data_IF_554661156744
#
_entry.id   IF_554661156744
#
_cell.length_a   1.000
_cell.length_b   1.000
_cell.length_c   1.000
_cell.angle_alpha   90.00
_cell.angle_beta   90.00
_cell.angle_gamma   90.00
#
_symmetry.space_group_name_H-M   'P 1'
#
loop_
_entity.id
_entity.type
_entity.pdbx_description
1 polymer ?
#
# COMPACT_ATOMS: atom_id res chain seq x y z
N UNK A 1 45.57 -8.23 36.33
CA UNK A 1 44.87 -8.88 35.33
C UNK A 1 43.81 -7.85 35.06
N UNK A 2 43.55 -7.23 34.24
CA UNK A 2 42.42 -6.99 33.86
C UNK A 2 41.93 -6.98 31.92
N UNK A 3 41.44 -7.88 32.22
CA UNK A 3 40.84 -8.52 30.43
C UNK A 3 39.81 -7.69 30.07
N UNK A 4 40.53 -6.49 28.93
CA UNK A 4 39.79 -6.15 28.12
C UNK A 4 38.85 -7.42 27.12
N UNK A 5 37.88 -7.20 27.13
CA UNK A 5 37.35 -8.13 25.81
C UNK A 5 37.45 -7.57 24.16
N UNK A 6 38.45 -8.07 23.95
CA UNK A 6 38.56 -8.21 22.44
C UNK A 6 37.41 -7.57 21.03
N UNK A 7 36.70 -6.75 21.01
CA UNK A 7 35.69 -6.16 20.25
C UNK A 7 36.12 -6.28 19.07
N UNK A 8 36.32 -7.87 18.40
CA UNK A 8 36.39 -8.19 16.90
C UNK A 8 35.20 -7.63 16.30
N UNK A 9 35.49 -6.34 15.89
CA UNK A 9 34.17 -6.09 14.78
C UNK A 9 34.60 -7.08 13.45
N UNK A 10 33.69 -7.60 13.20
CA UNK A 10 33.56 -8.48 12.02
C UNK A 10 33.06 -7.86 10.88
N UNK A 11 34.13 -7.72 9.73
CA UNK A 11 33.42 -6.13 8.50
C UNK A 11 32.74 -7.28 7.60
N UNK A 12 31.55 -8.08 7.93
CA UNK A 12 30.91 -9.58 7.13
C UNK A 12 29.80 -9.08 6.56
N UNK A 13 28.77 -8.22 7.08
CA UNK A 13 27.30 -7.69 6.42
C UNK A 13 27.65 -6.73 5.76
N UNK A 14 28.07 -6.37 5.28
CA UNK A 14 28.17 -5.08 3.91
C UNK A 14 28.26 -5.95 2.49
N UNK A 15 27.40 -6.65 2.28
CA UNK A 15 27.09 -7.47 0.92
C UNK A 15 26.00 -6.77 0.35
N UNK A 16 25.88 -5.67 -0.72
CA UNK A 16 24.84 -5.43 -1.63
C UNK A 16 23.66 -6.58 -1.69
N UNK A 17 22.54 -5.34 -1.49
CA UNK A 17 21.09 -5.10 -2.36
C UNK A 17 21.54 -5.93 -3.89
N UNK A 18 21.62 -7.22 -4.10
CA UNK A 18 20.61 -7.86 -4.90
C UNK A 18 19.80 -7.77 -5.42
N UNK A 19 19.42 -6.62 -6.65
CA UNK A 19 17.75 -7.42 -6.78
C UNK A 19 17.73 -8.42 -7.51
N UNK A 20 18.25 -9.41 -7.74
CA UNK A 20 18.00 -10.96 -7.91
C UNK A 20 17.41 -11.73 -6.16
N UNK A 21 17.76 -10.88 -5.45
CA UNK A 21 17.80 -11.37 -3.69
C UNK A 21 15.93 -11.61 -3.39
N UNK A 22 15.44 -10.56 -3.72
CA UNK A 22 13.55 -10.59 -3.11
C UNK A 22 12.68 -12.06 -3.68
N UNK A 23 12.65 -12.00 -4.98
CA UNK A 23 12.06 -13.06 -5.77
C UNK A 23 12.81 -14.48 -5.40
N UNK A 24 14.09 -14.40 -5.12
CA UNK A 24 14.63 -15.63 -4.72
C UNK A 24 14.47 -16.15 -3.69
N UNK A 25 14.38 -14.91 -2.16
CA UNK A 25 14.01 -15.14 -1.16
C UNK A 25 12.57 -15.49 -0.31
N UNK A 26 11.64 -14.81 -1.65
CA UNK A 26 10.17 -15.07 -1.43
C UNK A 26 10.28 -16.11 -1.57
N UNK A 27 10.48 -16.92 -2.75
CA UNK A 27 10.75 -18.18 -3.38
C UNK A 27 11.24 -19.37 -2.37
N UNK A 28 12.41 -18.87 -1.47
CA UNK A 28 13.08 -19.62 -0.74
C UNK A 28 12.09 -20.07 0.60
N UNK A 29 11.49 -19.06 1.20
CA UNK A 29 10.33 -18.84 2.17
C UNK A 29 8.93 -19.86 1.84
N UNK A 30 8.94 -21.38 2.71
CA UNK A 30 7.56 -21.56 2.81
C UNK A 30 6.10 -20.15 2.75
N UNK A 31 6.20 -19.62 3.80
CA UNK A 31 5.67 -18.87 4.07
C UNK A 31 5.00 -18.07 2.93
N UNK A 32 6.14 -17.33 2.18
CA UNK A 32 6.27 -16.54 0.74
C UNK A 32 5.64 -17.21 -0.34
N UNK A 33 6.09 -18.31 -0.64
CA UNK A 33 5.11 -19.06 -1.49
C UNK A 33 3.89 -19.48 -1.18
N UNK A 34 3.30 -19.24 -0.05
CA UNK A 34 2.01 -19.66 0.61
C UNK A 34 1.33 -18.56 0.28
N UNK A 35 2.01 -17.39 0.79
CA UNK A 35 1.02 -16.18 0.58
C UNK A 35 0.99 -15.61 -1.11
N UNK A 36 2.52 -16.04 -2.04
CA UNK A 36 1.84 -15.95 -3.81
C UNK A 36 0.74 -16.84 -4.24
N UNK A 37 0.93 -17.95 -3.83
CA UNK A 37 -0.26 -18.86 -4.40
C UNK A 37 -1.84 -18.50 -3.78
N UNK A 38 -1.97 -17.91 -2.52
CA UNK A 38 -3.02 -17.17 -2.57
C UNK A 38 -3.46 -15.82 -3.32
N UNK A 39 -2.61 -15.05 -3.10
CA UNK A 39 -2.64 -14.09 -4.18
C UNK A 39 -2.94 -13.85 -5.77
N UNK A 40 -1.32 -15.06 -5.81
CA UNK A 40 -2.22 -15.32 -6.93
C UNK A 40 -3.12 -16.14 -7.64
N UNK A 41 -3.89 -17.08 -6.97
CA UNK A 41 -5.54 -17.14 -6.87
C UNK A 41 -6.51 -16.28 -6.78
N UNK A 42 -6.17 -15.39 -6.16
CA UNK A 42 -7.11 -14.12 -5.97
C UNK A 42 -7.57 -12.97 -7.19
N UNK A 43 -5.88 -13.08 -7.82
CA UNK A 43 -5.63 -11.84 -8.54
C UNK A 43 -6.63 -12.88 -9.96
N UNK A 44 -6.12 -14.29 -10.37
CA UNK A 44 -6.33 -15.11 -11.39
C UNK A 44 -8.28 -14.80 -11.31
N UNK A 45 -9.23 -15.54 -10.43
CA UNK A 45 -10.30 -15.39 -10.02
C UNK A 45 -11.00 -14.27 -10.28
N UNK A 46 -9.84 -12.65 -9.87
CA UNK A 46 -10.41 -11.68 -10.15
C UNK A 46 -10.30 -11.27 -11.76
N UNK A 47 -9.28 -11.68 -12.42
CA UNK A 47 -9.08 -11.31 -13.30
C UNK A 47 -10.00 -12.31 -14.75
N UNK A 48 -10.34 -13.41 -14.01
CA UNK A 48 -10.93 -14.03 -14.90
C UNK A 48 -12.89 -13.88 -14.26
N UNK A 49 -12.89 -13.03 -13.46
CA UNK A 49 -14.59 -12.80 -13.25
C UNK A 49 -15.44 -12.39 -13.89
N UNK A 50 -15.44 -11.55 -15.13
CA UNK A 50 -15.71 -11.41 -16.70
C UNK A 50 -16.31 -12.92 -17.47
N UNK A 51 -15.31 -13.77 -16.95
CA UNK A 51 -15.77 -15.49 -17.85
C UNK A 51 -16.20 -16.19 -16.83
N UNK A 52 -16.38 -16.07 -15.93
CA UNK A 52 -16.42 -17.08 -14.61
C UNK A 52 -17.94 -16.81 -13.61
N UNK A 53 -18.16 -15.44 -13.85
CA UNK A 53 -19.45 -15.13 -12.86
C UNK A 53 -20.84 -15.84 -14.12
N UNK A 54 -21.48 -16.65 -13.41
CA UNK A 54 -22.34 -16.72 -13.63
C UNK A 54 -23.59 -16.22 -13.87
N UNK A 55 -24.28 -15.41 -13.25
CA UNK A 55 -24.84 -13.48 -13.59
C UNK A 55 -24.91 -12.76 -13.54
N UNK A 56 -25.45 -11.86 -14.19
CA UNK A 56 -25.15 -10.07 -14.46
C UNK A 56 -25.09 -10.03 -12.69
N UNK A 57 -23.74 -9.31 -12.34
CA UNK A 57 -23.82 -8.62 -10.93
C UNK A 57 -24.03 -7.59 -10.32
N UNK A 58 -24.51 -6.79 -11.86
CA UNK A 58 -25.06 -5.46 -11.66
C UNK A 58 -27.10 -5.24 -11.91
N UNK A 59 -27.22 -6.35 -12.19
CA UNK A 59 -28.94 -6.12 -12.69
C UNK A 59 -28.90 -6.49 -11.86
N UNK A 60 -30.20 -5.62 -11.01
CA UNK A 60 -31.12 -6.12 -9.92
C UNK A 60 -32.13 -7.09 -10.55
N UNK A 61 -32.46 -7.95 -9.96
CA UNK A 61 -33.22 -9.25 -10.50
C UNK A 61 -34.93 -8.43 -9.62
N UNK A 62 -35.54 -8.45 -10.92
CA UNK A 62 -37.32 -8.64 -10.24
C UNK A 62 -37.88 -9.96 -9.54
N UNK A 63 -36.77 -11.04 -9.60
CA UNK A 63 -36.66 -12.43 -8.56
C UNK A 63 -36.76 -12.14 -7.45
N UNK A 64 -37.27 -13.32 -6.70
CA UNK A 64 -37.11 -13.87 -5.05
C UNK A 64 -35.86 -13.19 -4.43
N UNK A 65 -36.13 -12.52 -3.43
CA UNK A 65 -35.19 -12.21 -2.57
C UNK A 65 -34.53 -13.02 -1.61
N UNK A 66 -33.58 -12.71 -0.99
CA UNK A 66 -32.77 -13.60 0.66
C UNK A 66 -33.31 -14.96 0.15
N UNK A 67 -33.48 -15.29 -0.88
CA UNK A 67 -33.17 -17.26 -1.47
C UNK A 67 -32.44 -17.63 -0.76
N UNK A 68 -32.32 -18.78 0.35
CA UNK A 68 -31.22 -19.71 0.34
C UNK A 68 -30.70 -20.22 -0.76
N UNK A 69 -28.96 -20.83 -0.17
CA UNK A 69 -28.37 -21.40 -0.99
C UNK A 69 -29.31 -22.98 -1.90
N UNK A 70 -28.82 -22.66 -3.38
CA UNK A 70 -29.95 -23.24 -4.56
C UNK A 70 -29.01 -23.92 -5.95
N UNK A 71 -29.39 -24.82 -6.43
CA UNK A 71 -28.69 -24.71 -8.06
C UNK A 71 -28.62 -24.18 -8.74
N UNK A 72 -29.39 -23.22 -8.74
CA UNK A 72 -29.56 -21.96 -9.91
C UNK A 72 -28.95 -20.93 -8.44
N UNK A 73 -28.67 -20.37 -7.55
CA UNK A 73 -27.92 -19.52 -6.98
C UNK A 73 -27.16 -20.24 -5.88
N UNK A 74 -25.83 -20.58 -5.84
CA UNK A 74 -24.94 -21.49 -5.21
C UNK A 74 -24.56 -20.85 -3.91
N UNK A 75 -24.62 -19.68 -3.67
CA UNK A 75 -24.73 -19.12 -2.42
C UNK A 75 -25.84 -18.03 -2.24
N UNK A 76 -27.10 -18.22 -3.19
CA UNK A 76 -28.73 -17.49 -2.43
C UNK A 76 -27.95 -16.04 -3.21
N UNK A 77 -29.52 -15.28 -3.25
CA UNK A 77 -29.34 -14.19 -3.58
C UNK A 77 -29.45 -12.97 -2.49
N UNK A 78 -29.02 -11.50 -2.19
CA UNK A 78 -28.95 -10.73 -1.75
C UNK A 78 -30.39 -10.00 -1.91
N UNK A 79 -30.50 -8.95 -0.65
CA UNK A 79 -31.65 -8.04 -0.72
C UNK A 79 -32.12 -7.57 -2.09
N UNK A 80 -31.71 -7.46 -3.09
CA UNK A 80 -32.11 -6.77 -4.26
C UNK A 80 -32.28 -8.14 -5.39
N UNK A 81 -32.06 -9.42 -4.94
CA UNK A 81 -32.45 -10.71 -5.53
C UNK A 81 -31.98 -10.60 -6.57
N UNK A 82 -30.16 -10.31 -6.31
CA UNK A 82 -28.96 -10.51 -6.69
C UNK A 82 -28.21 -11.63 -6.92
N UNK A 83 -27.49 -12.60 -7.60
CA UNK A 83 -26.77 -13.65 -6.93
C UNK A 83 -25.39 -13.32 -6.07
N UNK A 84 -25.13 -13.85 -5.08
CA UNK A 84 -24.40 -13.67 -3.87
C UNK A 84 -22.48 -13.96 -4.54
N UNK A 85 -22.80 -15.19 -5.20
CA UNK A 85 -21.45 -15.69 -5.67
C UNK A 85 -20.78 -14.78 -6.96
N UNK A 86 -21.95 -14.33 -7.66
CA UNK A 86 -21.34 -13.28 -8.81
C UNK A 86 -21.00 -12.07 -8.40
N UNK A 87 -21.56 -11.47 -6.98
CA UNK A 87 -21.32 -10.53 -6.82
C UNK A 87 -19.82 -10.52 -5.55
N UNK A 88 -19.74 -11.54 -4.77
CA UNK A 88 -18.51 -11.99 -4.70
C UNK A 88 -16.90 -11.90 -5.15
N UNK A 89 -17.15 -12.65 -5.97
CA UNK A 89 -16.63 -13.16 -7.86
C UNK A 89 -16.27 -11.20 -7.99
N UNK A 90 -17.06 -10.62 -8.49
CA UNK A 90 -17.25 -9.38 -9.30
C UNK A 90 -16.60 -8.21 -8.49
N UNK A 91 -16.71 -8.06 -6.64
CA UNK A 91 -16.52 -7.86 -5.86
C UNK A 91 -14.85 -7.92 -5.59
N UNK A 92 -14.03 -9.23 -5.76
CA UNK A 92 -12.76 -9.39 -5.98
C UNK A 92 -12.24 -8.36 -6.91
N UNK A 93 -12.83 -8.30 -8.15
CA UNK A 93 -12.17 -7.55 -9.39
C UNK A 93 -11.95 -6.14 -8.57
N UNK A 94 -13.52 -5.57 -8.07
CA UNK A 94 -13.80 -4.15 -7.52
C UNK A 94 -12.19 -3.82 -6.14
N UNK A 95 -12.42 -4.95 -5.51
CA UNK A 95 -11.27 -4.76 -4.47
C UNK A 95 -9.83 -4.91 -4.78
N UNK A 96 -9.50 -5.55 -5.92
CA UNK A 96 -8.03 -5.70 -6.44
C UNK A 96 -7.49 -3.79 -7.05
N UNK A 97 -8.81 -3.31 -7.89
CA UNK A 97 -8.75 -2.09 -8.54
C UNK A 97 -9.17 -0.70 -7.40
N UNK A 98 -9.77 -1.25 -6.24
CA UNK A 98 -9.13 -0.05 -5.78
C UNK A 98 -8.12 -0.07 -4.51
N UNK A 99 -7.60 -1.65 -4.04
CA UNK A 99 -6.39 -1.29 -3.97
C UNK A 99 -4.90 -0.62 -4.73
N UNK A 100 -5.16 -1.26 -5.94
CA UNK A 100 -4.28 -0.99 -7.06
C UNK A 100 -4.45 0.08 -7.02
N UNK A 101 -5.14 0.96 -7.35
CA UNK A 101 -5.69 2.86 -7.53
C UNK A 101 -5.14 3.53 -6.36
N UNK A 102 -6.11 3.45 -5.24
CA UNK A 102 -6.19 4.21 -4.18
C UNK A 102 -5.02 4.41 -3.21
N UNK A 103 -4.66 3.08 -3.26
CA UNK A 103 -3.00 2.90 -2.48
C UNK A 103 -2.19 3.01 -3.30
N UNK A 104 -1.72 3.10 -4.30
CA UNK A 104 -1.23 3.15 -5.43
C UNK A 104 -0.76 4.32 -6.05
N UNK A 105 -1.88 5.58 -5.53
CA UNK A 105 -1.61 7.01 -5.55
C UNK A 105 -1.42 7.44 -4.61
N UNK A 106 -2.01 6.92 -3.42
CA UNK A 106 -1.27 7.31 -1.50
C UNK A 106 -0.10 6.73 -1.65
N UNK A 107 0.48 5.94 -1.46
CA UNK A 107 1.21 5.42 -1.50
C UNK A 107 2.75 6.00 -1.95
N UNK A 108 2.52 6.09 -3.50
CA UNK A 108 3.52 6.39 -4.56
C UNK A 108 3.92 8.60 -3.68
N UNK A 109 2.63 8.97 -3.55
CA UNK A 109 2.70 10.63 -3.54
C UNK A 109 3.09 10.80 -2.16
N UNK A 110 2.68 10.01 -1.21
CA UNK A 110 2.96 10.21 0.04
C UNK A 110 4.55 9.51 0.77
N UNK A 111 4.99 8.57 -0.31
CA UNK A 111 6.44 8.43 -0.21
C UNK A 111 7.15 9.53 -0.77
N UNK A 112 6.75 9.78 -1.88
CA UNK A 112 7.62 11.43 -2.22
C UNK A 112 7.51 12.18 -1.63
N UNK A 113 6.38 12.90 -0.69
CA UNK A 113 6.20 13.72 -0.12
C UNK A 113 7.03 14.10 1.24
N UNK A 114 7.00 12.37 1.61
CA UNK A 114 7.51 12.26 3.07
C UNK A 114 9.21 12.27 3.20
N UNK A 115 9.53 11.45 2.10
CA UNK A 115 11.14 11.33 1.70
C UNK A 115 11.73 12.78 1.40
N UNK A 116 10.96 13.66 0.70
CA UNK A 116 11.76 14.83 0.53
C UNK A 116 11.47 15.83 1.43
N UNK A 117 10.30 15.56 2.71
CA UNK A 117 10.16 16.22 3.89
C UNK A 117 11.56 16.09 4.90
N UNK A 118 11.32 14.38 5.21
CA UNK A 118 12.66 13.55 6.03
C UNK A 118 13.33 14.10 5.61
N UNK A 119 14.01 13.90 4.45
CA UNK A 119 15.72 14.36 3.88
C UNK A 119 15.77 15.38 4.14
N UNK A 120 15.22 16.43 3.68
CA UNK A 120 15.38 18.13 2.99
C UNK A 120 16.27 18.95 4.60
N UNK A 121 15.39 18.18 5.62
CA UNK A 121 15.40 18.89 6.89
C UNK A 121 15.36 20.30 7.05
N UNK A 122 14.51 21.13 8.25
CA UNK A 122 14.58 22.70 8.36
C UNK A 122 13.31 22.96 7.86
N UNK A 123 13.30 24.45 7.07
CA UNK A 123 11.78 25.08 6.62
C UNK A 123 11.25 24.26 6.09
N UNK A 124 11.78 23.84 4.84
CA UNK A 124 11.05 22.97 3.70
C UNK A 124 10.17 21.96 4.71
N UNK A 125 10.82 21.08 5.24
CA UNK A 125 10.34 19.92 6.09
C UNK A 125 8.97 20.89 6.82
N UNK A 126 9.04 21.93 7.72
CA UNK A 126 8.08 22.47 8.33
C UNK A 126 6.92 22.77 7.53
N UNK A 127 7.55 23.35 6.48
CA UNK A 127 6.37 23.92 5.68
C UNK A 127 5.36 22.18 5.09
N UNK A 128 5.88 21.55 4.55
CA UNK A 128 5.49 20.49 4.29
C UNK A 128 4.73 19.70 4.93
N UNK A 129 5.36 19.26 6.02
CA UNK A 129 4.54 18.78 7.10
C UNK A 129 3.12 19.27 7.37
N UNK A 130 3.58 20.97 7.84
CA UNK A 130 2.24 21.65 7.97
C UNK A 130 1.28 21.02 6.79
N UNK A 131 1.82 21.52 5.79
CA UNK A 131 0.06 21.81 4.76
C UNK A 131 -0.38 19.73 4.36
N UNK A 132 0.65 19.05 5.16
CA UNK A 132 0.28 17.36 5.62
C UNK A 132 -0.91 17.84 6.59
N UNK A 133 -0.30 18.26 7.60
CA UNK A 133 -1.03 18.19 8.89
C UNK A 133 -2.76 19.11 8.70
N UNK A 134 -2.75 20.20 7.96
CA UNK A 134 -3.71 20.87 7.79
C UNK A 134 -4.66 19.96 6.71
N UNK A 135 -4.04 19.61 5.95
CA UNK A 135 -5.25 18.22 5.17
C UNK A 135 -5.66 17.32 5.94
N UNK A 136 -4.58 16.55 6.73
CA UNK A 136 -4.98 15.49 7.86
C UNK A 136 -6.12 16.05 9.03
N UNK A 137 -5.80 17.39 9.13
CA UNK A 137 -7.27 17.87 9.88
C UNK A 137 -8.34 17.87 9.40
N UNK A 138 -8.78 18.14 8.28
CA UNK A 138 -9.80 17.54 7.69
C UNK A 138 -10.11 15.96 7.43
N UNK A 139 -11.30 15.18 8.44
CA UNK A 139 -11.06 13.65 8.39
C UNK A 139 -10.62 13.22 6.61
N UNK A 140 -10.72 12.30 6.23
CA UNK A 140 -10.36 11.72 4.97
C UNK A 140 -11.60 11.42 4.39
N UNK A 141 -13.03 11.55 4.93
CA UNK A 141 -14.38 11.20 4.30
C UNK A 141 -14.16 12.68 3.75
N UNK A 142 -14.46 13.39 4.45
CA UNK A 142 -14.23 15.08 3.97
C UNK A 142 -13.75 15.58 2.51
N UNK A 143 -12.63 15.38 2.54
CA UNK A 143 -11.30 15.43 1.13
C UNK A 143 -11.96 14.44 0.02
N UNK A 144 -11.86 13.20 0.71
CA UNK A 144 -12.51 12.07 -0.47
C UNK A 144 -14.00 12.35 -1.20
N UNK A 145 -15.16 13.44 -0.43
CA UNK A 145 -16.26 13.81 -0.99
C UNK A 145 -16.01 15.17 -1.36
N UNK A 146 -15.06 16.16 -1.13
CA UNK A 146 -14.89 17.41 -1.93
C UNK A 146 -13.90 16.78 -3.43
N UNK A 147 -13.43 15.52 -2.98
CA UNK A 147 -12.73 15.43 -4.61
C UNK A 147 -13.93 14.77 -5.24
N UNK A 148 -14.58 14.18 -4.91
CA UNK A 148 -15.70 13.64 -5.55
C UNK A 148 -16.34 14.83 -6.16
N UNK A 149 -17.17 15.87 -5.81
CA UNK A 149 -18.06 16.79 -6.10
C UNK A 149 -17.34 17.97 -7.07
N UNK A 150 -15.51 17.79 -7.37
CA UNK A 150 -15.31 18.56 -8.26
C UNK A 150 -14.94 17.26 -9.63
N UNK A 151 -14.73 15.98 -9.45
CA UNK A 151 -14.50 15.10 -10.41
C UNK A 151 -15.54 14.66 -10.84
N UNK A 152 -16.67 14.98 -10.17
CA UNK A 152 -18.38 13.94 -10.13
C UNK A 152 -18.25 13.07 -9.63
N UNK A 153 -19.55 12.31 -10.05
CA UNK A 153 -19.38 10.89 -9.17
C UNK A 153 -19.59 9.75 -10.17
N UNK A 154 -18.02 8.51 -9.85
CA UNK A 154 -17.56 7.52 -10.28
C UNK A 154 -17.04 6.73 -9.51
N UNK A 155 -17.20 5.02 -10.09
CA UNK A 155 -16.11 4.51 -9.25
C UNK A 155 -14.66 5.09 -9.34
N UNK A 156 -14.05 5.10 -10.54
CA UNK A 156 -12.77 5.37 -10.91
C UNK A 156 -12.39 6.91 -10.05
N UNK A 157 -13.44 7.36 -10.39
CA UNK A 157 -12.96 9.25 -9.59
C UNK A 157 -13.40 9.03 -7.96
N UNK A 158 -14.10 8.14 -7.37
CA UNK A 158 -13.94 7.78 -5.89
C UNK A 158 -12.91 7.07 -5.53
N UNK A 159 -11.96 6.45 -6.48
CA UNK A 159 -10.43 5.73 -6.19
C UNK A 159 -9.58 6.56 -5.96
N UNK A 160 -9.87 7.46 -7.17
CA UNK A 160 -8.97 8.34 -6.95
C UNK A 160 -8.97 9.62 -5.39
N UNK A 161 -10.19 9.81 -5.66
CA UNK A 161 -10.86 10.79 -4.41
C UNK A 161 -10.15 10.18 -3.19
N UNK A 162 -10.21 8.72 -2.57
CA UNK A 162 -9.71 7.82 -1.42
C UNK A 162 -7.92 8.12 -2.01
N UNK A 163 -7.79 7.93 -2.79
CA UNK A 163 -6.36 7.86 -2.72
C UNK A 163 -5.39 9.22 -2.22
N UNK A 164 -6.16 10.10 -2.94
CA UNK A 164 -5.95 11.57 -2.48
C UNK A 164 -5.61 11.88 -1.04
N UNK A 165 -7.37 10.97 -0.79
CA UNK A 165 -7.49 11.52 0.72
C UNK A 165 -6.48 10.66 1.68
N UNK A 166 -5.34 9.40 1.09
CA UNK A 166 -5.09 8.86 2.41
C UNK A 166 -3.37 9.59 2.26
N UNK A 167 -2.91 10.37 1.34
CA UNK A 167 -1.90 10.93 0.83
C UNK A 167 -1.05 11.57 2.25
N UNK A 168 -2.00 12.24 3.26
CA UNK A 168 -1.41 12.78 4.43
C UNK A 168 -0.88 11.67 5.29
N UNK A 169 -1.79 10.66 5.93
CA UNK A 169 -1.21 9.69 6.24
C UNK A 169 0.38 8.97 5.79
N UNK A 170 0.62 8.75 4.67
CA UNK A 170 1.35 7.96 4.04
C UNK A 170 2.58 8.43 3.93
N UNK A 171 2.52 10.34 4.06
CA UNK A 171 3.42 11.29 3.76
C UNK A 171 4.65 11.30 5.23
N UNK A 172 2.81 11.29 6.36
CA UNK A 172 4.09 11.50 7.74
C UNK A 172 4.51 10.28 8.22
N UNK A 173 3.88 8.72 7.61
CA UNK A 173 4.45 7.50 7.88
C UNK A 173 5.86 7.64 7.76
N UNK A 174 6.20 7.58 5.89
CA UNK A 174 7.26 7.51 5.16
C UNK A 174 8.31 8.96 6.15
N UNK A 175 8.04 9.90 6.27
CA UNK A 175 8.58 10.78 7.20
C UNK A 175 9.34 10.78 8.40
N UNK A 176 8.44 9.91 9.16
CA UNK A 176 8.64 9.16 10.50
C UNK A 176 9.72 8.23 10.42
N UNK A 177 9.67 7.22 9.11
CA UNK A 177 10.49 6.41 8.91
C UNK A 177 12.15 6.68 8.26
N UNK A 178 11.88 7.95 7.53
CA UNK A 178 13.36 8.42 7.08
C UNK A 178 13.86 9.56 8.15
N UNK A 179 13.28 9.92 9.19
CA UNK A 179 13.81 10.62 9.77
C UNK A 179 14.88 9.76 10.86
N UNK A 180 14.05 8.26 11.66
CA UNK A 180 14.67 7.39 12.02
C UNK A 180 15.88 6.99 10.91
N UNK A 181 15.77 6.80 9.91
CA UNK A 181 16.72 5.88 9.37
C UNK A 181 17.80 7.16 8.79
N UNK A 182 18.06 8.26 8.68
CA UNK A 182 18.96 8.95 8.48
C UNK A 182 19.52 9.80 9.88
N UNK A 183 19.08 9.13 11.30
CA UNK A 183 19.78 9.28 12.59
C UNK A 183 20.80 8.22 12.36
N UNK A 184 20.51 7.17 11.89
CA UNK A 184 21.45 5.65 12.21
C UNK A 184 23.40 6.46 12.00
N UNK A 185 23.97 5.22 11.99
CA UNK A 185 25.27 5.54 12.08
C UNK A 185 25.99 5.00 10.87
N UNK A 186 25.16 4.16 10.31
CA UNK A 186 25.68 3.94 8.81
C UNK A 186 25.45 5.26 7.89
N UNK A 187 23.66 5.88 8.66
CA UNK A 187 24.06 6.97 7.49
C UNK A 187 24.97 7.86 7.45
N UNK A 188 24.83 8.34 8.77
CA UNK A 188 26.07 10.45 8.99
C UNK A 188 27.81 8.75 8.32
N UNK A 189 27.93 7.87 8.62
CA UNK A 189 28.97 7.52 7.53
C UNK A 189 29.22 7.61 6.40
N UNK A 190 27.91 7.19 5.68
CA UNK A 190 27.70 7.16 4.05
C UNK A 190 28.19 8.58 3.43
N UNK A 191 27.61 9.86 4.38
CA UNK A 191 27.57 11.32 4.13
C UNK A 191 28.96 11.54 4.53
N UNK A 192 29.82 10.89 5.33
CA UNK A 192 30.74 11.45 5.96
C UNK A 192 32.00 10.44 4.69
N UNK A 193 31.58 9.50 4.12
CA UNK A 193 32.70 8.79 3.10
C UNK A 193 32.07 10.26 1.66
N UNK A 194 31.62 11.16 1.66
CA UNK A 194 31.01 11.95 0.33
C UNK A 194 30.39 11.19 -0.55
N UNK A 195 29.30 10.80 -0.28
CA UNK A 195 28.31 10.29 -0.46
C UNK A 195 27.26 11.44 -1.31
N UNK A 196 26.92 11.48 -2.25
CA UNK A 196 25.65 12.60 -2.91
C UNK A 196 24.24 12.17 -2.61
N UNK A 197 23.99 13.50 -2.59
CA UNK A 197 22.28 13.39 -2.05
C UNK A 197 21.98 11.90 -3.50
N UNK A 198 21.85 11.90 -4.28
CA UNK A 198 20.68 10.88 -4.82
C UNK A 198 21.38 9.50 -4.36
N UNK A 199 22.86 9.37 -4.23
CA UNK A 199 22.78 8.12 -3.26
C UNK A 199 22.45 7.81 -2.53
N UNK A 200 22.52 8.38 -1.52
CA UNK A 200 21.86 8.95 0.05
C UNK A 200 20.31 8.02 -0.28
N UNK A 201 19.83 8.77 -0.96
CA UNK A 201 18.35 8.45 -1.11
C UNK A 201 17.79 7.24 -1.84
N UNK A 202 18.58 7.00 -2.79
CA UNK A 202 17.91 5.80 -3.62
C UNK A 202 19.10 4.54 -3.14
N UNK A 203 19.87 4.96 -2.61
CA UNK A 203 20.69 3.13 -2.29
C UNK A 203 20.67 2.85 -0.57
N UNK A 204 20.86 4.18 0.60
CA UNK A 204 20.55 4.14 1.91
C UNK A 204 19.06 4.36 2.16
N UNK A 205 18.29 5.19 2.18
CA UNK A 205 16.99 5.85 2.65
C UNK A 205 15.75 4.94 1.89
N UNK A 206 15.86 4.39 0.60
CA UNK A 206 14.75 4.48 0.28
C UNK A 206 14.01 2.39 0.29
N UNK A 207 15.56 1.90 0.03
CA UNK A 207 15.79 0.28 0.31
C UNK A 207 15.56 0.00 1.99
N UNK A 208 15.57 1.14 2.65
CA UNK A 208 15.11 0.76 4.39
C UNK A 208 14.00 1.24 4.53
N UNK A 209 13.22 2.15 3.92
CA UNK A 209 11.81 2.82 3.89
C UNK A 209 10.54 1.81 3.01
N UNK A 210 11.08 1.04 2.04
CA UNK A 210 10.11 0.96 1.52
C UNK A 210 9.28 -0.79 1.88
N UNK A 211 10.10 -1.76 2.82
CA UNK A 211 9.36 -2.68 3.82
C UNK A 211 8.73 -1.92 4.30
N UNK A 212 8.78 -1.08 4.88
CA UNK A 212 7.31 -0.90 6.14
C UNK A 212 6.58 -0.01 5.27
N UNK A 213 6.65 0.61 3.85
CA UNK A 213 5.75 0.94 3.43
C UNK A 213 5.09 -0.20 3.06
N UNK A 214 5.59 -1.37 2.52
CA UNK A 214 4.70 -2.54 2.13
C UNK A 214 3.77 -2.84 2.87
N UNK A 215 3.88 -3.22 4.34
CA UNK A 215 3.51 -3.53 5.49
C UNK A 215 2.26 -2.41 5.08
N UNK A 216 2.05 -1.12 5.87
CA UNK A 216 1.76 -0.25 6.03
C UNK A 216 0.48 -0.34 4.83
N UNK A 217 0.80 -0.61 3.52
CA UNK A 217 0.30 -0.09 2.36
C UNK A 217 -0.85 -1.64 2.21
N UNK A 218 -0.83 -2.66 2.81
CA UNK A 218 -1.44 -3.92 2.79
C UNK A 218 -2.54 -3.73 3.80
N UNK A 219 -2.46 -2.40 5.02
CA UNK A 219 -3.28 -2.21 5.70
C UNK A 219 -4.24 -1.10 5.08
N UNK A 220 -3.15 -0.99 4.20
CA UNK A 220 -4.38 0.90 3.63
C UNK A 220 -5.55 0.23 2.48
N UNK A 221 -4.72 -1.14 1.78
CA UNK A 221 -5.95 -1.62 0.96
C UNK A 221 -7.46 -1.86 1.56
N UNK A 222 -7.05 -2.42 2.75
CA UNK A 222 -8.33 -3.18 3.86
C UNK A 222 -9.36 -1.66 3.98
N UNK A 223 -8.30 -0.76 4.41
CA UNK A 223 -9.24 0.50 4.76
C UNK A 223 -9.74 1.20 3.46
N UNK A 224 -8.73 1.45 2.56
CA UNK A 224 -9.38 2.07 1.39
C UNK A 224 -10.88 0.91 0.91
N UNK A 225 -11.15 -0.24 1.23
CA UNK A 225 -12.21 -0.84 0.83
C UNK A 225 -13.45 -0.86 1.99
N UNK A 226 -13.50 -0.73 3.17
CA UNK A 226 -14.09 -0.07 3.95
C UNK A 226 -15.18 0.77 3.53
#
# INVERSE_FOLDING_TARGET
MTQTPDITLHPEDATGARKGGFVRALLASPTGVIGLVIVGLLVFVALAAPLIVPFDPLRMAAGPRLEPPSWDHWMGTDDFGRDVLSRIIYGAQLTLQIGAIAVGISLTSGLFLGLVAGYASGWAEKILMRLVDVLFSFTEIVIALACLAIFGVGLTNAMIAIGIASIPFYARVTHSVVLVEKNKPYFEAAVAAGAGHTRLILRHLLPNVVPTLIVVGTLGVSTAVL
#
